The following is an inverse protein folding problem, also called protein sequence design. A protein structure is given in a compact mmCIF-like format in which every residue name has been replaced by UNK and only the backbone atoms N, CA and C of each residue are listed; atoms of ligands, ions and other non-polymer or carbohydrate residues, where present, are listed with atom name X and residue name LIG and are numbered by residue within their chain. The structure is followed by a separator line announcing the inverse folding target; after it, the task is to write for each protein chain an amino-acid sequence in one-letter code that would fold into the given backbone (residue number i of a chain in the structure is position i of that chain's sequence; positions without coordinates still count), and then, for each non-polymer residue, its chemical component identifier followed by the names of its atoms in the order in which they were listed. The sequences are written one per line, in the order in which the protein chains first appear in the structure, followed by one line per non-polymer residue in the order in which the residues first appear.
data_IF_305579326975
#
_entry.id   IF_305579326975
#
_cell.length_a   1.000
_cell.length_b   1.000
_cell.length_c   1.000
_cell.angle_alpha   90.00
_cell.angle_beta   90.00
_cell.angle_gamma   90.00
#
_symmetry.space_group_name_H-M   'P 1'
#
loop_
_entity.id
_entity.type
_entity.pdbx_description
1 polymer ?
#
# COMPACT_ATOMS: atom_id res chain seq x y z
N UNK A 1 27.72 13.37 -7.35
CA UNK A 1 26.56 13.35 -6.48
C UNK A 1 26.28 12.71 -5.54
N UNK A 2 25.86 13.26 -4.15
CA UNK A 2 25.80 11.78 -2.67
C UNK A 2 24.64 11.19 -3.08
N UNK A 3 24.46 10.00 -2.73
CA UNK A 3 23.64 9.30 -2.61
C UNK A 3 22.73 10.51 -0.67
N UNK A 4 21.48 10.49 -1.25
CA UNK A 4 20.65 11.72 0.10
C UNK A 4 19.85 10.85 0.49
N UNK A 5 19.06 10.98 1.56
CA UNK A 5 17.90 11.11 2.01
C UNK A 5 17.47 12.22 1.80
N UNK A 6 15.93 12.61 0.96
CA UNK A 6 15.38 13.93 0.96
C UNK A 6 14.01 13.96 1.42
N UNK A 7 13.11 14.77 1.63
CA UNK A 7 11.80 14.96 1.85
C UNK A 7 10.75 14.72 0.73
N UNK A 8 9.97 14.25 0.73
CA UNK A 8 8.58 14.03 0.20
C UNK A 8 8.26 15.40 -0.67
N UNK A 9 8.43 16.33 0.01
CA UNK A 9 8.35 17.69 -0.28
C UNK A 9 9.73 18.15 -1.57
N UNK A 10 10.50 17.50 -1.73
CA UNK A 10 11.43 18.04 -2.50
C UNK A 10 11.11 18.41 -3.93
N UNK A 11 11.39 19.74 -4.25
CA UNK A 11 10.71 20.33 -5.33
C UNK A 11 11.80 19.04 -6.49
N UNK A 12 13.21 18.67 -6.45
CA UNK A 12 13.47 17.73 -7.70
C UNK A 12 12.65 16.20 -7.75
N UNK A 13 12.49 15.76 -6.64
CA UNK A 13 11.27 14.96 -6.60
C UNK A 13 10.17 14.97 -7.22
N UNK A 14 9.44 16.40 -6.76
CA UNK A 14 7.86 16.34 -7.22
C UNK A 14 7.84 16.71 -8.45
N UNK A 15 8.85 17.24 -8.90
CA UNK A 15 9.17 17.24 -10.29
C UNK A 15 9.05 16.35 -11.34
N UNK A 16 10.19 15.44 -10.54
CA UNK A 16 10.45 13.55 -10.80
C UNK A 16 8.98 13.19 -11.43
N UNK A 17 8.46 13.29 -10.08
CA UNK A 17 6.83 12.26 -10.42
C UNK A 17 5.88 13.25 -11.36
N UNK A 18 5.80 14.15 -11.12
CA UNK A 18 4.64 14.81 -11.92
C UNK A 18 5.29 14.50 -13.51
N UNK A 19 6.23 14.47 -14.35
CA UNK A 19 7.10 14.28 -15.51
C UNK A 19 6.07 12.67 -15.63
N UNK A 20 6.69 11.87 -14.87
CA UNK A 20 6.84 10.38 -14.95
C UNK A 20 4.82 10.27 -14.65
N UNK A 21 4.19 10.86 -13.85
CA UNK A 21 2.61 10.50 -14.05
C UNK A 21 2.27 11.18 -15.26
N UNK A 22 3.15 12.17 -16.00
CA UNK A 22 2.29 13.22 -17.32
C UNK A 22 2.52 11.32 -18.40
N UNK A 23 3.54 11.03 -18.45
CA UNK A 23 4.10 10.90 -18.96
C UNK A 23 3.25 8.98 -19.46
N UNK A 24 3.00 8.38 -18.21
CA UNK A 24 1.80 7.61 -17.92
C UNK A 24 0.82 7.83 -18.76
N UNK A 25 -0.06 8.78 -18.35
CA UNK A 25 -1.22 9.32 -18.62
C UNK A 25 -1.29 9.54 -19.88
N UNK A 26 -0.15 10.04 -20.88
CA UNK A 26 -0.21 10.10 -22.28
C UNK A 26 0.29 8.87 -22.82
N UNK A 27 0.62 7.32 -22.23
CA UNK A 27 0.89 5.97 -22.87
C UNK A 27 -0.79 5.50 -22.49
N UNK A 28 -1.80 6.32 -21.67
CA UNK A 28 -2.72 4.75 -21.16
C UNK A 28 -3.61 5.74 -22.01
N UNK A 29 -3.43 6.92 -22.74
CA UNK A 29 -5.10 8.14 -22.73
C UNK A 29 -5.87 7.11 -23.79
N UNK A 30 -5.57 6.17 -24.65
CA UNK A 30 -6.72 5.44 -25.41
C UNK A 30 -7.36 4.33 -24.73
N UNK A 31 -6.70 4.13 -23.40
CA UNK A 31 -7.32 2.95 -22.98
C UNK A 31 -8.26 3.26 -21.84
N UNK A 32 -9.10 2.65 -21.76
CA UNK A 32 -10.24 2.60 -20.82
C UNK A 32 -10.29 2.50 -19.46
N UNK A 33 -10.79 3.87 -19.08
CA UNK A 33 -10.07 3.57 -17.39
C UNK A 33 -11.47 2.62 -16.73
N UNK A 34 -10.81 1.70 -16.20
CA UNK A 34 -12.38 1.01 -14.88
C UNK A 34 -11.78 2.02 -13.71
N UNK A 35 -12.71 2.57 -13.77
CA UNK A 35 -13.94 3.75 -12.19
C UNK A 35 -13.38 2.44 -11.17
N UNK A 36 -13.87 1.49 -11.43
CA UNK A 36 -14.58 1.14 -10.07
C UNK A 36 -13.26 0.74 -9.45
N UNK A 37 -12.09 -0.41 -10.26
CA UNK A 37 -11.26 -0.28 -9.61
C UNK A 37 -10.24 1.08 -9.07
N UNK A 38 -10.08 1.87 -9.38
CA UNK A 38 -9.75 3.36 -9.42
C UNK A 38 -10.30 3.41 -8.01
N UNK A 39 -11.35 3.47 -7.85
CA UNK A 39 -12.29 4.16 -6.69
C UNK A 39 -11.35 2.94 -5.45
N UNK A 40 -11.69 1.74 -5.73
CA UNK A 40 -10.89 0.54 -4.84
C UNK A 40 -9.59 1.14 -4.50
N UNK A 41 -8.62 0.92 -5.12
CA UNK A 41 -7.17 1.60 -4.86
C UNK A 41 -6.67 3.17 -4.50
N UNK A 42 -8.16 3.83 -4.58
CA UNK A 42 -7.62 5.07 -3.85
C UNK A 42 -8.15 4.65 -2.38
N UNK A 43 -8.77 3.77 -1.94
CA UNK A 43 -9.06 4.12 -0.46
C UNK A 43 -7.95 3.32 -0.15
N UNK A 44 -7.35 1.91 -1.20
CA UNK A 44 -6.41 1.20 -0.46
C UNK A 44 -5.05 1.85 -0.51
N UNK A 45 -4.82 2.82 -1.29
CA UNK A 45 -3.96 3.84 -0.65
C UNK A 45 -4.41 5.02 0.81
N UNK A 46 -4.85 4.94 0.78
CA UNK A 46 -5.74 6.00 1.81
C UNK A 46 -5.55 5.10 3.13
N UNK A 47 -5.25 3.84 3.30
CA UNK A 47 -4.91 2.53 4.16
C UNK A 47 -3.74 1.99 4.72
N UNK A 48 -3.01 2.50 3.57
CA UNK A 48 -1.70 2.28 3.28
C UNK A 48 -1.11 3.38 4.29
N UNK A 49 -1.45 4.51 3.86
CA UNK A 49 -1.14 5.86 4.73
C UNK A 49 -1.14 5.87 5.73
N UNK A 50 -2.39 5.44 6.24
CA UNK A 50 -2.99 5.59 7.45
C UNK A 50 -2.16 4.10 8.54
N UNK A 51 -1.72 3.49 7.67
CA UNK A 51 -1.02 2.47 8.80
C UNK A 51 0.08 2.75 8.92
N UNK A 52 0.97 3.19 8.00
CA UNK A 52 1.99 3.62 7.75
C UNK A 52 2.65 4.72 8.91
N UNK A 53 1.49 6.25 8.84
CA UNK A 53 1.61 7.07 9.86
C UNK A 53 1.45 6.29 11.18
N UNK A 54 0.71 4.87 11.43
CA UNK A 54 0.49 4.26 12.63
C UNK A 54 1.98 3.92 13.07
N UNK A 55 2.87 3.06 12.20
CA UNK A 55 4.04 2.52 12.38
C UNK A 55 4.61 3.59 12.57
N UNK A 56 5.08 5.01 12.28
CA UNK A 56 5.74 5.81 12.52
C UNK A 56 5.60 6.39 13.93
N UNK A 57 4.73 5.98 14.44
CA UNK A 57 4.52 6.42 15.83
C UNK A 57 4.86 5.58 16.53
N UNK A 58 4.96 4.30 16.59
CA UNK A 58 5.69 3.10 17.41
C UNK A 58 7.56 3.35 17.23
N UNK A 59 8.04 4.03 16.79
CA UNK A 59 9.35 4.22 16.51
C UNK A 59 10.26 5.89 16.87
N UNK A 60 11.26 5.84 16.37
CA UNK A 60 11.51 7.19 16.02
C UNK A 60 11.95 7.29 14.52
N UNK A 61 10.82 8.16 13.76
CA UNK A 61 10.69 7.84 12.49
C UNK A 61 11.62 9.00 11.70
N UNK A 62 12.52 8.69 10.49
CA UNK A 62 12.83 9.54 9.33
C UNK A 62 11.77 10.20 8.51
N UNK A 63 11.55 11.55 8.70
CA UNK A 63 10.63 12.18 7.51
C UNK A 63 10.84 12.45 6.17
N UNK A 64 12.71 12.27 6.06
CA UNK A 64 12.99 12.24 4.92
C UNK A 64 13.16 10.54 4.50
N UNK A 65 12.23 10.17 3.33
CA UNK A 65 12.38 9.02 3.20
C UNK A 65 12.28 8.89 1.69
N UNK A 66 12.93 9.58 0.79
CA UNK A 66 12.95 9.91 -0.34
C UNK A 66 14.27 9.43 -0.99
N UNK A 67 15.06 8.32 -1.25
CA UNK A 67 16.24 8.06 -1.51
C UNK A 67 16.60 8.44 -2.96
N UNK A 68 17.24 9.82 -3.02
CA UNK A 68 17.71 10.19 -4.53
C UNK A 68 19.33 9.98 -4.56
N UNK A 69 19.37 9.40 -5.94
CA UNK A 69 20.87 8.24 -5.99
C UNK A 69 21.27 8.51 -7.18
N UNK A 70 22.60 8.52 -7.89
CA UNK A 70 22.85 8.11 -9.54
C UNK A 70 22.88 6.71 -9.31
N UNK A 71 21.81 6.20 -10.66
CA UNK A 71 22.47 5.34 -11.01
C UNK A 71 23.65 4.75 -11.86
N UNK A 72 24.31 3.38 -11.93
CA UNK A 72 25.48 2.80 -12.46
C UNK A 72 25.84 3.82 -13.75
N UNK A 73 24.59 3.67 -14.65
CA UNK A 73 24.77 4.58 -15.59
C UNK A 73 24.74 6.17 -15.98
N UNK A 74 24.75 6.78 -14.88
CA UNK A 74 25.08 8.02 -13.98
C UNK A 74 23.55 8.91 -14.36
N UNK A 75 22.21 7.93 -14.44
CA UNK A 75 20.95 9.13 -14.15
C UNK A 75 20.81 8.72 -12.87
N UNK A 76 19.95 10.06 -12.50
CA UNK A 76 19.39 10.40 -11.22
C UNK A 76 18.25 9.28 -11.16
N UNK A 77 18.50 8.88 -9.66
CA UNK A 77 16.91 8.34 -8.95
C UNK A 77 16.53 8.83 -8.19
N UNK A 78 14.87 8.37 -8.02
CA UNK A 78 14.51 8.68 -6.75
C UNK A 78 13.85 7.51 -6.37
N UNK A 79 13.80 7.31 -4.88
CA UNK A 79 13.01 6.00 -4.37
C UNK A 79 12.23 6.50 -3.27
N UNK A 80 11.17 6.11 -3.31
CA UNK A 80 10.04 6.62 -2.25
C UNK A 80 10.72 5.13 -1.40
N UNK A 81 10.51 5.48 0.26
CA UNK A 81 10.60 3.98 0.77
C UNK A 81 9.49 4.48 2.44
N UNK A 82 8.42 3.39 2.03
CA UNK A 82 7.74 3.84 2.79
C UNK A 82 7.50 4.68 4.30
N UNK A 83 8.51 3.49 5.05
CA UNK A 83 9.05 4.59 6.38
C UNK A 83 10.59 3.95 6.60
N UNK A 84 10.85 5.26 7.34
CA UNK A 84 12.13 4.72 7.77
C UNK A 84 12.28 4.59 9.67
N UNK A 85 12.70 3.06 10.40
CA UNK A 85 12.97 3.45 11.20
C UNK A 85 14.10 3.97 11.87
N UNK A 86 15.09 4.62 12.77
CA UNK A 86 15.85 5.01 13.52
C UNK A 86 16.05 4.47 14.50
N UNK A 87 17.08 4.02 14.77
CA UNK A 87 17.24 3.51 16.28
C UNK A 87 18.89 3.95 16.62
N UNK A 88 19.51 3.14 17.19
CA UNK A 88 21.15 3.26 17.97
C UNK A 88 22.30 2.57 16.88
N UNK A 89 21.21 1.45 16.01
CA UNK A 89 22.02 0.38 15.30
C UNK A 89 22.25 1.16 13.69
N UNK A 90 21.33 2.16 13.80
CA UNK A 90 21.10 3.07 12.30
C UNK A 90 19.78 3.25 11.66
N UNK A 91 19.62 2.90 10.00
CA UNK A 91 18.53 3.53 9.40
C UNK A 91 18.22 2.00 8.93
N UNK A 92 16.48 1.59 9.37
CA UNK A 92 15.70 0.18 9.11
C UNK A 92 14.77 0.87 7.94
N UNK A 93 14.69 0.82 6.82
CA UNK A 93 14.31 0.52 5.88
C UNK A 93 12.98 -0.22 5.81
N UNK A 94 11.41 0.43 5.60
CA UNK A 94 10.39 -0.78 5.78
C UNK A 94 9.94 -0.30 4.97
N UNK A 95 9.25 -1.76 3.77
CA UNK A 95 8.20 -1.75 3.00
C UNK A 95 7.08 -2.47 3.32
N UNK A 96 6.02 -1.71 3.20
CA UNK A 96 4.26 -2.21 3.30
C UNK A 96 3.93 -2.76 2.17
N UNK A 97 3.22 -3.90 2.44
CA UNK A 97 2.56 -4.53 1.24
C UNK A 97 0.64 -5.08 1.70
N UNK A 98 -0.22 -4.33 1.02
CA UNK A 98 -1.77 -5.25 1.36
C UNK A 98 -1.64 -6.40 0.50
N UNK A 99 -1.76 -7.26 0.83
CA UNK A 99 -2.06 -8.44 -0.04
C UNK A 99 -3.35 -8.93 0.08
N UNK A 100 -4.05 -9.52 -0.85
CA UNK A 100 -5.53 -9.47 -0.61
C UNK A 100 -5.81 -11.48 0.45
N UNK A 101 -4.64 -11.89 0.44
CA UNK A 101 -4.35 -13.32 1.40
C UNK A 101 -3.26 -13.38 1.57
N UNK A 102 -3.37 -14.04 2.98
CA UNK A 102 -2.12 -14.62 3.36
C UNK A 102 -1.11 -15.73 2.20
N UNK A 103 -0.06 -16.07 2.23
CA UNK A 103 0.53 -16.65 1.70
C UNK A 103 1.94 -17.45 1.62
N UNK A 104 2.21 -18.42 2.04
CA UNK A 104 3.37 -18.97 2.65
C UNK A 104 4.84 -18.35 1.73
N UNK A 105 4.61 -18.49 0.55
CA UNK A 105 5.77 -18.77 -0.51
C UNK A 105 5.50 -17.39 -0.96
N UNK A 106 6.19 -16.39 -0.74
CA UNK A 106 6.35 -14.51 -1.63
C UNK A 106 7.59 -14.97 -2.30
N UNK A 107 7.14 -14.44 -3.61
CA UNK A 107 8.40 -13.77 -4.41
C UNK A 107 8.98 -13.00 -3.73
N UNK A 108 10.21 -12.14 -4.02
CA UNK A 108 10.92 -11.07 -3.29
C UNK A 108 10.16 -9.70 -4.06
N UNK A 109 9.69 -9.88 -4.86
CA UNK A 109 9.16 -8.99 -5.74
C UNK A 109 7.92 -8.30 -5.40
N UNK A 110 7.07 -9.44 -4.89
CA UNK A 110 5.80 -9.46 -3.96
C UNK A 110 5.91 -8.90 -2.34
N UNK A 111 6.93 -9.71 -1.70
CA UNK A 111 7.22 -9.03 -0.52
C UNK A 111 7.18 -7.91 -0.20
N UNK A 112 8.13 -7.31 -1.05
CA UNK A 112 8.64 -5.70 -1.36
C UNK A 112 10.22 -5.68 -0.78
N UNK A 113 10.47 -7.42 -0.47
CA UNK A 113 12.25 -7.47 -0.87
C UNK A 113 12.84 -6.81 -1.67
N UNK A 114 12.59 -7.00 -2.88
CA UNK A 114 13.11 -7.09 -3.86
C UNK A 114 13.88 -4.78 -3.92
N UNK A 115 12.67 -4.91 -3.59
CA UNK A 115 12.82 -2.99 -3.68
C UNK A 115 13.86 -2.78 -2.84
N UNK A 116 13.28 -2.99 -1.33
CA UNK A 116 14.23 -2.82 0.07
C UNK A 116 15.71 -3.40 -0.22
N UNK A 117 16.11 -4.24 -1.03
CA UNK A 117 17.47 -4.70 -1.45
C UNK A 117 17.92 -3.72 -2.33
N UNK A 118 17.42 -3.12 -2.98
CA UNK A 118 18.20 -2.12 -4.00
C UNK A 118 18.14 -0.99 -3.37
N UNK A 119 17.24 -0.33 -2.64
CA UNK A 119 17.51 0.16 -1.85
C UNK A 119 18.58 0.55 -0.60
N UNK A 120 18.98 -0.75 -0.08
CA UNK A 120 19.51 -0.60 1.26
C UNK A 120 21.13 -0.75 0.05
N UNK A 121 20.97 -1.71 -0.82
CA UNK A 121 22.62 -1.28 -1.30
C UNK A 121 22.66 -0.13 -1.74
N UNK A 122 21.86 0.99 -2.65
CA UNK A 122 22.23 2.16 -2.96
C UNK A 122 22.68 3.14 -1.47
N UNK A 123 22.44 2.75 -0.86
CA UNK A 123 22.29 3.50 0.63
C UNK A 123 23.33 3.45 1.56
N UNK A 124 23.81 2.02 1.43
CA UNK A 124 24.81 1.41 2.66
C UNK A 124 26.24 1.86 2.38
N UNK A 125 26.61 3.00 1.46
CA UNK A 125 27.77 3.82 1.09
C UNK A 125 27.80 5.28 1.84
N UNK A 126 26.60 5.47 2.38
CA UNK A 126 26.86 7.01 2.86
C UNK A 126 25.52 6.77 4.53
N UNK A 127 24.69 5.67 4.38
CA UNK A 127 24.18 5.43 5.60
C UNK A 127 24.42 4.21 6.49
N UNK A 128 24.82 4.24 7.86
CA UNK A 128 24.75 3.07 8.95
C UNK A 128 23.53 2.45 9.00
N UNK A 129 23.43 1.43 8.20
CA UNK A 129 21.70 0.66 8.38
C UNK A 129 21.72 -0.56 9.20
N UNK A 130 21.19 -0.95 9.83
CA UNK A 130 19.97 -1.68 10.83
C UNK A 130 19.22 -2.96 9.51
N UNK A 131 19.61 -3.07 8.73
CA UNK A 131 18.61 -3.69 7.61
C UNK A 131 17.83 -3.52 7.05
N UNK A 132 16.54 -4.30 6.76
CA UNK A 132 15.24 -3.89 6.06
C UNK A 132 14.45 -4.84 6.58
N UNK A 133 13.17 -4.49 6.58
CA UNK A 133 11.81 -5.31 7.16
C UNK A 133 10.48 -5.05 5.66
N UNK A 134 9.91 -5.86 5.21
CA UNK A 134 8.91 -6.13 4.54
C UNK A 134 7.70 -6.14 5.41
N UNK A 135 6.92 -5.70 5.21
CA UNK A 135 5.45 -5.76 6.10
C UNK A 135 4.41 -6.26 5.29
N UNK A 136 4.05 -7.47 4.79
CA UNK A 136 3.11 -8.07 4.48
C UNK A 136 1.69 -8.24 5.38
N UNK A 137 0.69 -7.63 5.44
CA UNK A 137 -0.72 -7.34 5.35
C UNK A 137 -1.40 -8.15 5.11
N UNK A 138 -1.90 -9.31 5.82
CA UNK A 138 -3.56 -10.28 5.09
C UNK A 138 -4.45 -9.36 5.55
N UNK A 139 -5.43 -8.84 4.10
CA UNK A 139 -6.55 -7.79 3.67
C UNK A 139 -7.98 -8.96 4.35
N UNK A 140 -7.89 -10.39 4.08
CA UNK A 140 -9.04 -11.24 3.51
C UNK A 140 -9.92 -11.01 4.24
N UNK A 141 -10.01 -9.93 6.16
CA UNK A 141 -11.09 -9.76 6.45
C UNK A 141 -11.72 -8.74 5.97
N UNK A 142 -10.76 -7.56 5.57
CA UNK A 142 -11.62 -6.24 5.28
C UNK A 142 -12.11 -6.70 3.94
N UNK A 143 -11.67 -7.52 3.08
CA UNK A 143 -12.32 -7.80 1.45
C UNK A 143 -13.49 -8.69 1.27
N UNK A 144 -13.26 -9.36 2.06
CA UNK A 144 -14.68 -10.39 2.35
C UNK A 144 -14.81 -10.63 3.62
N UNK A 145 -14.91 -10.11 4.80
CA UNK A 145 -15.28 -10.60 6.02
C UNK A 145 -14.65 -11.85 6.43
N UNK A 146 -13.98 -12.37 5.85
CA UNK A 146 -13.37 -13.60 6.48
C UNK A 146 -12.10 -13.66 7.11
N UNK A 147 -12.18 -14.43 8.06
CA UNK A 147 -10.90 -14.45 8.89
C UNK A 147 -9.93 -15.62 8.03
N UNK A 148 -8.52 -14.96 8.18
CA UNK A 148 -7.65 -15.44 7.63
C UNK A 148 -7.16 -16.43 7.58
N UNK A 149 -6.95 -17.51 6.94
CA UNK A 149 -6.27 -19.18 6.96
C UNK A 149 -4.91 -18.54 7.26
N UNK A 150 -4.17 -18.09 7.69
CA UNK A 150 -3.27 -17.96 7.68
C UNK A 150 -2.45 -18.29 9.10
N UNK A 151 -1.33 -19.16 9.32
CA UNK A 151 -1.17 -19.66 10.57
C UNK A 151 0.74 -18.70 11.12
N UNK A 152 1.25 -18.13 10.03
CA UNK A 152 2.30 -17.59 10.43
C UNK A 152 2.47 -15.72 10.35
N UNK A 153 1.20 -15.31 11.51
CA UNK A 153 1.72 -13.95 11.40
C UNK A 153 2.08 -13.64 12.96
N UNK A 154 2.75 -12.71 12.76
CA UNK A 154 3.50 -11.54 13.95
C UNK A 154 2.47 -11.25 14.59
N UNK A 155 2.27 -11.35 15.71
CA UNK A 155 1.53 -10.14 16.90
C UNK A 155 2.27 -8.60 16.81
N UNK A 156 1.11 -8.10 16.33
CA UNK A 156 0.41 -6.47 16.68
C UNK A 156 1.57 -5.46 17.50
N UNK A 157 1.73 -6.49 18.62
CA UNK A 157 2.42 -6.26 19.96
C UNK A 157 3.84 -6.05 20.13
N UNK A 158 4.49 -6.58 18.71
CA UNK A 158 5.78 -7.44 18.74
C UNK A 158 6.40 -6.51 17.37
N UNK A 159 5.37 -5.87 16.90
CA UNK A 159 6.19 -4.96 15.75
C UNK A 159 7.10 -3.75 16.52
N UNK A 160 7.41 -3.25 17.68
CA UNK A 160 8.38 -2.28 18.24
C UNK A 160 9.83 -3.21 18.17
N UNK A 161 9.41 -4.69 18.43
CA UNK A 161 10.84 -5.17 18.38
C UNK A 161 11.52 -5.59 17.09
N UNK A 162 10.68 -5.69 16.06
CA UNK A 162 10.96 -5.58 14.27
C UNK A 162 11.81 -4.74 14.15
N UNK A 163 10.80 -3.54 14.19
CA UNK A 163 11.57 -2.54 14.06
C UNK A 163 12.95 -2.28 14.71
N UNK A 164 13.49 -2.53 15.84
CA UNK A 164 14.73 -2.65 16.56
C UNK A 164 15.87 -3.53 15.90
N UNK A 165 14.91 -5.01 16.24
CA UNK A 165 16.22 -6.31 15.63
C UNK A 165 16.77 -5.70 14.78
N UNK A 166 18.29 -6.57 14.41
CA UNK A 166 19.37 -6.47 13.60
C UNK A 166 19.33 -7.25 12.59
N UNK A 167 18.84 -7.26 11.49
CA UNK A 167 18.52 -7.90 10.34
C UNK A 167 18.54 -7.53 9.22
N UNK A 168 19.00 -8.94 8.06
CA UNK A 168 18.77 -7.92 6.16
C UNK A 168 17.59 -9.39 5.98
N UNK A 169 16.50 -8.52 5.23
CA UNK A 169 15.86 -9.23 4.64
C UNK A 169 14.49 -9.84 4.78
N UNK A 170 14.00 -9.93 6.20
CA UNK A 170 12.87 -10.57 6.81
C UNK A 170 11.56 -9.46 5.84
N UNK A 171 10.71 -10.44 6.33
CA UNK A 171 9.72 -10.02 5.86
C UNK A 171 8.38 -10.56 6.94
N UNK A 172 7.80 -9.86 7.49
CA UNK A 172 6.65 -10.29 8.04
C UNK A 172 5.50 -10.78 7.87
N UNK A 173 4.39 -11.52 8.59
CA UNK A 173 3.25 -11.03 8.23
C UNK A 173 2.38 -10.95 9.44
N UNK A 174 1.23 -9.66 8.99
CA UNK A 174 0.26 -9.26 10.02
C UNK A 174 -1.20 -9.59 9.18
N UNK A 175 -2.20 -10.03 10.39
CA UNK A 175 -3.93 -10.01 9.93
C UNK A 175 -4.33 -8.51 9.65
N UNK A 176 -4.78 -8.28 9.16
CA UNK A 176 -5.49 -7.06 9.15
C UNK A 176 -6.52 -6.80 10.56
N UNK A 177 -7.16 -7.83 10.69
CA UNK A 177 -8.14 -8.17 11.43
C UNK A 177 -7.58 -7.77 13.13
N UNK A 178 -5.96 -7.72 13.40
CA UNK A 178 -5.48 -7.81 14.69
C UNK A 178 -5.27 -6.07 14.56
N UNK A 179 -4.68 -5.55 13.33
CA UNK A 179 -4.15 -4.12 12.67
C UNK A 179 -5.61 -3.29 13.32
N UNK A 180 -6.67 -3.97 12.99
CA UNK A 180 -8.14 -3.41 13.21
C UNK A 180 -8.85 -2.91 14.50
N UNK A 181 -8.45 -3.61 15.49
CA UNK A 181 -9.11 -3.74 16.54
C UNK A 181 -7.97 -2.75 16.87
N UNK A 182 -6.91 -2.48 16.97
CA UNK A 182 -6.04 -1.51 17.21
C UNK A 182 -6.44 -0.39 16.84
N UNK A 183 -7.07 0.10 15.37
CA UNK A 183 -7.20 0.81 14.81
C UNK A 183 -8.34 1.62 15.20
N UNK A 184 -9.59 0.78 15.56
CA UNK A 184 -10.64 1.08 15.80
C UNK A 184 -10.35 1.74 17.38
N UNK A 185 -9.90 1.03 18.24
CA UNK A 185 -9.74 1.33 19.46
C UNK A 185 -9.08 3.06 19.48
N UNK A 186 -7.78 3.01 18.95
CA UNK A 186 -7.13 4.51 18.43
C UNK A 186 -7.56 5.28 17.79
N UNK A 187 -9.04 5.23 16.99
CA UNK A 187 -9.84 6.04 16.42
C UNK A 187 -9.38 6.23 15.27
N UNK A 188 -8.11 5.91 14.62
CA UNK A 188 -7.74 6.59 13.21
C UNK A 188 -8.19 5.05 12.28
N UNK A 189 -9.01 4.40 12.63
CA UNK A 189 -9.92 3.83 11.60
C UNK A 189 -11.40 3.21 11.86
N UNK A 190 -12.41 3.47 11.23
CA UNK A 190 -13.83 3.54 11.48
C UNK A 190 -14.39 2.54 10.97
N UNK A 191 -15.75 2.04 11.72
CA UNK A 191 -16.27 0.33 11.00
C UNK A 191 -16.99 1.33 9.50
N UNK A 192 -17.47 1.92 9.61
CA UNK A 192 -17.96 2.38 8.14
C UNK A 192 -17.15 2.48 7.21
N UNK A 193 -15.82 3.26 7.15
CA UNK A 193 -14.55 2.49 6.42
C UNK A 193 -14.38 1.37 5.93
N UNK A 194 -14.34 0.40 6.97
CA UNK A 194 -14.21 -1.13 7.08
C UNK A 194 -15.24 -1.45 5.82
N UNK A 195 -16.45 -1.03 5.65
CA UNK A 195 -17.87 -1.61 5.21
C UNK A 195 -17.65 -1.07 3.61
N UNK A 196 -16.75 0.66 3.30
CA UNK A 196 -16.94 0.64 2.37
C UNK A 196 -16.16 0.19 1.52
N UNK A 197 -14.48 0.02 2.43
CA UNK A 197 -13.75 -0.93 1.32
C UNK A 197 -14.07 -2.25 0.74
N UNK A 198 -14.97 -2.99 1.78
CA UNK A 198 -15.85 -4.55 1.54
C UNK A 198 -16.38 -4.28 0.23
N UNK A 199 -17.55 -3.42 0.17
CA UNK A 199 -18.42 -2.79 -0.71
C UNK A 199 -17.62 -2.38 -1.98
N UNK A 200 -16.43 -1.69 -1.94
CA UNK A 200 -15.55 -1.38 -3.10
C UNK A 200 -14.84 -3.10 -3.94
N UNK A 201 -14.34 -3.54 -2.94
CA UNK A 201 -13.71 -4.83 -3.43
C UNK A 201 -14.62 -5.68 -4.14
N UNK A 202 -16.17 -5.69 -3.11
CA UNK A 202 -17.14 -6.73 -3.97
C UNK A 202 -17.69 -6.28 -5.25
N UNK A 203 -17.75 -4.49 -5.33
CA UNK A 203 -17.93 -3.72 -6.83
C UNK A 203 -17.18 -4.28 -7.92
N UNK A 204 -16.06 -4.11 -7.66
CA UNK A 204 -14.60 -4.38 -8.32
C UNK A 204 -14.83 -5.93 -8.82
N UNK A 205 -14.87 -6.54 -8.32
CA UNK A 205 -15.18 -8.36 -8.53
C UNK A 205 -15.95 -8.53 -8.66
N UNK A 206 -17.25 -8.18 -8.51
CA UNK A 206 -18.38 -8.72 -8.67
C UNK A 206 -19.51 -7.90 -8.84
N UNK A 207 -19.56 -7.10 -9.76
CA UNK A 207 -20.39 -5.85 -9.98
C UNK A 207 -22.06 -5.93 -10.37
N UNK A 208 -21.94 -7.13 -11.20
CA UNK A 208 -23.35 -7.34 -11.51
C UNK A 208 -24.11 -8.29 -10.16
N UNK A 209 -23.48 -8.20 -9.15
CA UNK A 209 -24.49 -8.97 -7.82
C UNK A 209 -24.94 -7.31 -7.24
N UNK A 210 -24.51 -6.41 -7.40
CA UNK A 210 -24.73 -4.87 -7.07
C UNK A 210 -26.15 -4.63 -7.81
N UNK A 211 -26.21 -4.70 -9.01
CA UNK A 211 -27.40 -4.20 -9.63
C UNK A 211 -28.40 -4.79 -8.90
N UNK A 212 -29.27 -3.53 -8.72
CA UNK A 212 -30.71 -4.11 -8.27
C UNK A 212 -31.55 -5.05 -9.59
N UNK A 213 -32.41 -6.30 -9.03
CA UNK A 213 -32.93 -7.05 -9.94
C UNK A 213 -34.05 -5.81 -10.47
N UNK A 214 -34.31 -5.69 -11.21
CA UNK A 214 -34.85 -4.96 -11.66
C UNK A 214 -35.78 -5.91 -12.47
N UNK A 215 -37.14 -6.02 -11.83
CA UNK A 215 -38.04 -6.95 -12.20
C UNK A 215 -38.84 -6.65 -13.15
N UNK A 216 -39.32 -5.44 -13.14
CA UNK A 216 -40.29 -4.54 -13.94
C UNK A 216 -39.10 -3.72 -15.13
N UNK A 217 -38.99 -3.95 -16.32
CA UNK A 217 -38.73 -3.06 -17.09
C UNK A 217 -40.51 -2.59 -17.31
N UNK A 218 -40.58 -1.00 -17.41
CA UNK A 218 -41.67 -0.65 -17.56
C UNK A 218 -42.08 -0.63 -18.95
N UNK A 219 -43.07 -1.76 -19.25
CA UNK A 219 -43.67 -1.75 -20.97
C UNK A 219 -43.82 -0.03 -21.49
N UNK A 220 -42.81 0.30 -22.31
CA UNK A 220 -42.50 1.52 -22.97
C UNK A 220 -43.59 1.12 -24.06
N UNK A 221 -44.91 1.21 -23.72
CA UNK A 221 -45.90 1.03 -25.39
C UNK A 221 -46.07 2.65 -25.46
N UNK A 222 -45.52 3.30 -26.56
CA UNK A 222 -45.24 4.60 -27.14
C UNK A 222 -46.70 4.76 -28.33
N UNK A 223 -46.78 3.45 -28.38
CA UNK A 223 -48.30 3.22 -29.22
C UNK A 223 -49.52 3.08 -28.85
N UNK A 224 -49.57 2.92 -27.24
CA UNK A 224 -50.70 2.51 -26.50
C UNK A 224 -52.03 3.32 -27.01
N UNK A 225 -51.56 4.97 -27.27
CA UNK A 225 -52.33 5.57 -27.54
C UNK A 225 -53.23 5.83 -28.69
N UNK A 226 -52.50 4.81 -30.00
CA UNK A 226 -52.75 4.83 -30.95
C UNK A 226 -53.98 3.33 -31.24
N UNK A 227 -54.91 3.11 -30.21
CA UNK A 227 -55.58 2.00 -30.08
C UNK A 227 -56.65 2.18 -29.72
N UNK A 228 -57.22 3.70 -29.74
CA UNK A 228 -58.52 4.08 -28.97
C UNK A 228 -59.54 5.01 -30.27
#
# INVERSE_FOLDING_TARGET
METQLISVNDLGYMRHNRAYANRYRHSRRNQGVDTLAREFYKHLMLVERDITCWFSRLVNSKNERILRYKSSNGVLKYQEIDFIAENEFGLKFCELKLKERFSETLSERSSGIAQLKATTEAASSVYELNGSLAICIDMSFIYTGEDSVGRNFTNVAELPDHFKREGEGEYIWLDIKDVLVVALREGWFTQERVEEIRELYEMMYNPMAMMPKVHQIPLNSPFAQLQA
#
